data_IF_781715184157
#
_entry.id   IF_781715184157
#
_cell.length_a   1.000
_cell.length_b   1.000
_cell.length_c   1.000
_cell.angle_alpha   90.00
_cell.angle_beta   90.00
_cell.angle_gamma   90.00
#
_symmetry.space_group_name_H-M   'P 1'
#
loop_
_entity.id
_entity.type
_entity.pdbx_description
1 polymer ?
#
# COMPACT_ATOMS: atom_id res chain seq x y z
N UNK A 1 -42.14 -9.87 -8.29
CA UNK A 1 -41.74 -9.99 -7.55
C UNK A 1 -40.84 -11.34 -7.33
N UNK A 2 -40.72 -12.39 -7.27
CA UNK A 2 -39.22 -13.02 -6.81
C UNK A 2 -38.18 -12.42 -7.98
N UNK A 3 -38.21 -11.75 -8.88
CA UNK A 3 -37.90 -11.45 -10.15
C UNK A 3 -35.88 -10.97 -9.43
N UNK A 4 -36.58 -9.93 -8.34
CA UNK A 4 -35.50 -8.95 -7.04
C UNK A 4 -34.62 -10.04 -6.68
N UNK A 5 -34.39 -11.31 -6.75
CA UNK A 5 -33.67 -12.12 -5.87
C UNK A 5 -32.46 -12.53 -6.93
N UNK A 6 -32.68 -12.21 -7.69
CA UNK A 6 -31.58 -12.36 -8.79
C UNK A 6 -30.80 -11.24 -8.91
N UNK A 7 -30.82 -10.14 -8.31
CA UNK A 7 -30.38 -8.86 -7.99
C UNK A 7 -29.12 -8.61 -7.12
N UNK A 8 -29.31 -9.35 -6.44
CA UNK A 8 -27.78 -9.22 -5.53
C UNK A 8 -26.89 -9.52 -6.07
N UNK A 9 -26.36 -10.33 -7.06
CA UNK A 9 -25.09 -10.77 -7.30
C UNK A 9 -24.70 -10.18 -8.64
N UNK A 10 -25.45 -8.94 -9.08
CA UNK A 10 -24.93 -8.05 -10.22
C UNK A 10 -24.27 -6.89 -9.26
N UNK A 11 -25.01 -6.18 -8.23
CA UNK A 11 -24.49 -5.07 -7.98
C UNK A 11 -23.12 -5.86 -6.94
N UNK A 12 -22.92 -6.65 -6.69
CA UNK A 12 -21.61 -6.94 -6.11
C UNK A 12 -20.14 -6.85 -6.64
N UNK A 13 -20.89 -6.98 -8.20
CA UNK A 13 -19.45 -6.91 -9.29
C UNK A 13 -19.37 -5.76 -9.58
N UNK A 14 -20.56 -4.61 -9.41
CA UNK A 14 -20.07 -3.71 -9.75
C UNK A 14 -19.60 -2.50 -8.90
N UNK A 15 -19.42 -2.81 -7.79
CA UNK A 15 -18.92 -2.03 -6.76
C UNK A 15 -17.74 -1.83 -7.04
N UNK A 16 -16.96 -2.83 -7.19
CA UNK A 16 -15.28 -2.26 -7.51
C UNK A 16 -15.19 -1.28 -8.86
N UNK A 17 -14.20 -0.35 -8.89
CA UNK A 17 -13.84 0.74 -9.90
C UNK A 17 -13.62 0.01 -11.03
N UNK A 18 -13.53 0.71 -12.03
CA UNK A 18 -12.98 -0.12 -12.97
C UNK A 18 -11.37 0.38 -13.37
N UNK A 19 -10.66 -0.09 -13.78
CA UNK A 19 -8.90 0.19 -14.23
C UNK A 19 -9.04 1.84 -14.03
N UNK A 20 -9.75 2.32 -14.66
CA UNK A 20 -9.40 3.83 -15.53
C UNK A 20 -9.89 3.94 -14.78
N UNK A 21 -11.22 3.85 -13.50
CA UNK A 21 -11.41 5.13 -12.65
C UNK A 21 -10.64 4.73 -11.45
N UNK A 22 -9.96 3.41 -11.07
CA UNK A 22 -8.87 3.88 -9.95
C UNK A 22 -8.09 4.51 -10.61
N UNK A 23 -7.61 4.72 -11.85
CA UNK A 23 -6.18 5.33 -12.22
C UNK A 23 -6.43 6.90 -12.03
N UNK A 24 -7.58 7.05 -12.65
CA UNK A 24 -8.29 8.43 -12.02
C UNK A 24 -7.67 9.24 -10.85
N UNK A 25 -8.81 8.22 -10.13
CA UNK A 25 -8.01 8.36 -8.48
C UNK A 25 -6.99 8.37 -7.92
N UNK A 26 -6.49 7.61 -8.23
CA UNK A 26 -4.83 7.41 -7.79
C UNK A 26 -3.97 8.91 -8.44
N UNK A 27 -4.07 9.21 -9.60
CA UNK A 27 -3.49 10.37 -9.72
C UNK A 27 -4.40 12.01 -9.37
N UNK A 28 -5.14 11.76 -8.56
CA UNK A 28 -6.09 13.07 -7.72
C UNK A 28 -5.34 12.64 -6.52
N UNK A 29 -5.21 11.32 -5.87
CA UNK A 29 -4.55 11.23 -4.82
C UNK A 29 -3.16 11.99 -4.63
N UNK A 30 -2.42 11.76 -5.80
CA UNK A 30 -0.96 11.96 -6.18
C UNK A 30 -1.04 13.08 -5.92
N UNK A 31 -1.67 14.11 -6.43
CA UNK A 31 -1.64 15.22 -6.89
C UNK A 31 -2.12 16.26 -5.58
N UNK A 32 -3.03 15.65 -5.12
CA UNK A 32 -3.19 16.61 -3.83
C UNK A 32 -1.77 15.84 -2.96
N UNK A 33 -1.43 14.88 -2.35
CA UNK A 33 -0.40 14.67 -2.11
C UNK A 33 0.67 15.57 -2.11
N UNK A 34 1.11 15.77 -3.46
CA UNK A 34 2.27 16.38 -4.01
C UNK A 34 2.16 18.03 -3.95
N UNK A 35 0.85 18.49 -3.65
CA UNK A 35 0.62 19.78 -3.09
C UNK A 35 0.20 20.12 -1.89
N UNK A 36 0.96 19.19 -1.10
CA UNK A 36 0.43 19.62 0.30
C UNK A 36 -0.31 19.13 1.30
N UNK A 37 -1.43 18.77 0.49
CA UNK A 37 -2.97 18.33 1.22
C UNK A 37 -3.01 16.94 1.29
N UNK A 38 -1.75 15.82 2.23
CA UNK A 38 -2.34 15.12 2.72
C UNK A 38 -2.96 14.51 2.79
N UNK A 39 -3.96 15.20 4.32
CA UNK A 39 -5.37 14.69 4.74
C UNK A 39 -5.97 14.27 3.70
N UNK A 40 -6.44 15.34 2.91
CA UNK A 40 -7.33 15.25 1.66
C UNK A 40 -7.36 13.88 0.86
N UNK A 41 -5.80 13.64 0.31
CA UNK A 41 -5.20 12.51 -0.45
C UNK A 41 -6.21 11.43 0.35
N UNK A 42 -5.24 11.37 1.26
CA UNK A 42 -5.83 10.03 2.68
C UNK A 42 -7.28 9.85 2.77
N UNK A 43 -8.01 10.64 2.86
CA UNK A 43 -9.62 10.54 3.09
C UNK A 43 -9.70 10.44 1.47
N UNK A 44 -9.23 10.61 0.30
CA UNK A 44 -9.69 9.88 -0.73
C UNK A 44 -9.62 8.56 -0.91
N UNK A 45 -8.18 8.13 -0.92
CA UNK A 45 -7.60 6.94 -0.55
C UNK A 45 -8.27 5.97 0.07
N UNK A 46 -8.87 6.64 1.30
CA UNK A 46 -9.98 5.47 2.20
C UNK A 46 -11.14 5.23 1.71
N UNK A 47 -12.05 6.51 0.97
CA UNK A 47 -12.90 6.57 0.40
C UNK A 47 -13.04 5.38 -0.77
N UNK A 48 -12.22 5.08 -1.93
CA UNK A 48 -11.87 4.64 -2.96
C UNK A 48 -11.70 2.91 -2.06
N UNK A 49 -11.33 3.01 -1.43
CA UNK A 49 -11.07 1.52 -0.71
C UNK A 49 -12.28 1.27 -0.01
N UNK A 50 -13.11 2.21 0.92
CA UNK A 50 -14.43 1.62 1.33
C UNK A 50 -15.61 1.35 0.36
N UNK A 51 -14.97 1.94 -0.89
CA UNK A 51 -15.76 1.67 -2.19
C UNK A 51 -15.82 0.36 -2.95
N UNK A 52 -14.59 -0.95 -1.89
CA UNK A 52 -14.47 -2.15 -2.34
C UNK A 52 -13.44 -1.76 -3.47
N UNK A 53 -12.07 -1.00 -3.47
CA UNK A 53 -11.19 -1.11 -4.19
C UNK A 53 -10.00 -1.59 -3.06
N UNK A 54 -9.69 -2.91 -3.33
CA UNK A 54 -8.61 -3.30 -1.94
C UNK A 54 -7.37 -3.85 -3.25
N UNK A 55 -7.53 -3.15 -3.97
CA UNK A 55 -6.53 -3.39 -4.91
C UNK A 55 -4.80 -3.20 -4.15
N UNK A 56 -3.68 -3.58 -5.34
CA UNK A 56 -2.42 -3.36 -4.29
C UNK A 56 -1.88 -1.78 -3.87
N UNK A 57 -2.23 -1.28 -5.52
CA UNK A 57 -2.29 0.19 -5.87
C UNK A 57 -2.49 1.23 -4.60
N UNK A 58 -4.15 1.21 -4.26
CA UNK A 58 -4.55 1.21 -3.16
C UNK A 58 -4.05 1.18 -1.96
N UNK A 59 -3.79 0.44 -1.65
CA UNK A 59 -3.32 -0.28 -0.39
C UNK A 59 -2.37 0.74 -0.36
N UNK A 60 -1.19 0.56 -1.39
CA UNK A 60 0.26 1.25 -0.92
C UNK A 60 -0.33 2.33 -0.89
N UNK A 61 -1.25 3.30 -1.95
CA UNK A 61 -1.05 4.79 -1.64
C UNK A 61 -1.45 4.73 0.02
N UNK A 62 -2.42 4.33 0.05
CA UNK A 62 -2.73 4.41 2.21
C UNK A 62 -2.04 4.06 2.82
N UNK A 63 -0.92 3.53 2.94
CA UNK A 63 -0.06 3.19 3.92
C UNK A 63 1.10 4.40 3.48
N UNK A 64 1.26 4.95 2.44
CA UNK A 64 2.33 6.14 1.58
C UNK A 64 1.62 7.26 2.82
N UNK A 65 0.42 7.44 2.52
CA UNK A 65 -0.73 8.46 3.23
C UNK A 65 -0.50 8.52 4.85
N UNK A 66 -0.70 7.43 5.36
CA UNK A 66 -0.96 6.83 7.06
C UNK A 66 1.02 7.61 6.97
N UNK A 67 1.95 7.42 6.59
CA UNK A 67 3.09 7.20 6.93
C UNK A 67 3.50 9.19 6.63
N UNK A 68 2.63 9.49 6.30
CA UNK A 68 3.32 10.84 6.24
C UNK A 68 2.15 11.94 7.07
N UNK A 69 1.19 10.91 7.55
CA UNK A 69 0.53 11.40 8.44
C UNK A 69 0.90 10.94 10.12
N UNK A 70 2.21 10.22 10.14
CA UNK A 70 2.82 9.99 10.99
C UNK A 70 1.90 9.01 11.94
N UNK A 71 1.12 8.22 11.56
CA UNK A 71 0.26 7.05 12.05
C UNK A 71 1.02 5.93 12.07
N UNK A 72 2.12 5.38 12.73
CA UNK A 72 2.88 4.56 12.21
C UNK A 72 1.90 2.97 12.76
N UNK A 73 1.35 2.74 13.52
CA UNK A 73 0.64 1.85 13.71
C UNK A 73 -0.12 1.09 12.67
N UNK A 74 -1.04 2.38 12.27
CA UNK A 74 -2.01 2.12 11.26
C UNK A 74 -1.03 2.25 9.76
N UNK A 75 -0.23 2.37 9.12
CA UNK A 75 1.03 2.24 8.07
C UNK A 75 1.16 1.26 8.24
N UNK A 76 1.25 0.18 9.27
CA UNK A 76 1.82 -1.03 9.63
C UNK A 76 0.81 -1.96 9.11
N UNK A 77 -0.64 -1.71 9.94
CA UNK A 77 -1.44 -2.15 9.39
C UNK A 77 -1.91 -2.41 8.01
N UNK A 78 -1.96 -1.64 7.67
CA UNK A 78 -2.18 -1.11 5.63
C UNK A 78 -1.33 -1.75 4.82
N UNK A 79 0.03 -2.23 5.42
CA UNK A 79 1.09 -2.82 4.72
C UNK A 79 0.91 -4.47 5.11
N UNK A 80 0.68 -4.44 6.26
CA UNK A 80 0.22 -6.22 6.77
C UNK A 80 -1.05 -6.60 5.93
N UNK A 81 -2.19 -5.78 5.35
CA UNK A 81 -2.97 -6.11 4.14
C UNK A 81 -2.41 -6.12 3.02
N UNK A 82 -1.66 -5.38 2.64
CA UNK A 82 -0.61 -5.29 1.03
C UNK A 82 0.37 -6.82 1.52
N UNK A 83 0.59 -7.48 1.90
CA UNK A 83 1.54 -7.97 1.94
C UNK A 83 1.02 -9.42 2.01
N UNK A 84 -0.59 -9.83 2.41
CA UNK A 84 -1.54 -10.72 2.21
C UNK A 84 -1.89 -10.62 0.83
N UNK A 85 -2.06 -9.81 0.14
CA UNK A 85 -2.67 -9.73 -1.38
C UNK A 85 -1.07 -9.78 -2.13
N UNK A 86 -0.72 -8.95 -1.63
CA UNK A 86 0.68 -8.69 -2.56
C UNK A 86 2.19 -9.32 -2.26
N UNK A 87 2.16 -10.27 -1.13
CA UNK A 87 3.67 -10.62 -0.86
C UNK A 87 4.96 -10.76 -1.28
N UNK A 88 6.08 -10.21 -0.53
CA UNK A 88 7.22 -10.06 -1.28
C UNK A 88 7.81 -11.13 -1.20
N UNK A 89 8.98 -11.87 -1.89
CA UNK A 89 9.44 -12.82 -1.35
C UNK A 89 10.45 -12.49 -0.57
N UNK A 90 10.33 -13.17 0.98
CA UNK A 90 11.54 -12.96 1.95
C UNK A 90 12.96 -13.19 1.51
N UNK A 91 13.10 -14.22 0.87
CA UNK A 91 14.90 -15.16 0.94
C UNK A 91 15.11 -15.23 -0.56
N UNK A 92 16.26 -15.28 -0.62
CA UNK A 92 16.98 -15.22 -2.18
C UNK A 92 17.10 -14.06 -2.62
N UNK A 93 17.98 -13.64 -3.56
CA UNK A 93 18.47 -12.81 -4.08
C UNK A 93 17.75 -12.41 -5.34
N UNK A 94 16.85 -10.77 -5.11
CA UNK A 94 16.25 -10.56 -6.31
C UNK A 94 16.34 -9.17 -6.12
N UNK A 95 16.27 -8.90 -7.16
CA UNK A 95 15.69 -7.24 -7.32
C UNK A 95 14.41 -6.73 -7.04
N UNK A 96 14.37 -5.70 -6.01
CA UNK A 96 13.06 -5.03 -5.72
C UNK A 96 12.89 -3.83 -6.04
N UNK A 97 11.75 -3.87 -6.96
CA UNK A 97 11.39 -2.91 -7.58
C UNK A 97 11.26 -1.46 -6.85
N UNK A 98 11.40 -0.03 -6.93
CA UNK A 98 10.31 1.01 -6.39
C UNK A 98 9.42 0.83 -5.18
N UNK A 99 8.40 0.02 -5.85
CA UNK A 99 6.98 0.26 -5.03
C UNK A 99 7.36 -1.15 -3.69
N UNK A 100 8.31 -1.97 -3.96
CA UNK A 100 8.79 -2.68 -2.97
C UNK A 100 10.05 -2.16 -2.25
N UNK A 101 10.57 -1.66 -2.20
CA UNK A 101 11.83 -0.75 -1.64
C UNK A 101 10.51 -0.14 -0.62
N UNK A 102 10.00 1.22 -1.67
CA UNK A 102 9.03 1.98 -0.27
C UNK A 102 7.98 0.88 0.78
N UNK A 103 7.70 0.37 0.08
CA UNK A 103 6.56 -0.92 1.51
C UNK A 103 8.06 -1.05 2.24
N UNK A 104 9.22 -1.14 2.18
CA UNK A 104 10.08 -1.98 3.37
C UNK A 104 10.34 -1.00 3.83
N UNK A 105 10.48 0.00 3.17
CA UNK A 105 11.18 1.41 3.98
C UNK A 105 9.97 1.92 4.96
N UNK A 106 8.83 2.07 4.74
CA UNK A 106 7.72 2.57 5.18
C UNK A 106 7.82 1.29 6.84
N UNK A 107 7.69 -0.03 6.50
CA UNK A 107 7.57 -0.32 7.48
C UNK A 107 8.55 -0.48 8.52
N UNK A 108 10.27 -0.66 8.19
CA UNK A 108 10.92 -0.33 8.80
C UNK A 108 11.12 0.89 9.98
N UNK A 109 10.94 2.07 9.40
CA UNK A 109 10.66 3.24 9.47
C UNK A 109 9.69 3.40 10.60
N UNK A 110 8.17 2.27 10.41
CA UNK A 110 7.75 2.49 11.31
C UNK A 110 7.96 1.86 12.09
N UNK A 111 8.11 0.78 12.08
CA UNK A 111 8.45 -0.42 13.26
C UNK A 111 9.60 0.87 14.22
N UNK A 112 10.91 1.47 13.68
CA UNK A 112 11.57 1.80 14.18
C UNK A 112 11.26 3.34 15.35
N UNK A 113 9.89 3.97 14.66
CA UNK A 113 9.18 5.26 15.44
C UNK A 113 8.33 4.45 16.34
N UNK A 114 7.80 3.34 16.30
CA UNK A 114 7.14 2.76 17.62
C UNK A 114 7.95 2.18 19.05
N UNK A 115 9.39 2.18 18.01
CA UNK A 115 10.22 1.96 19.27
C UNK A 115 9.77 -0.04 19.32
N UNK A 116 9.81 -0.29 18.26
CA UNK A 116 9.88 -1.92 18.34
C UNK A 116 11.32 -2.69 17.63
N UNK A 117 12.07 -2.61 18.19
CA UNK A 117 13.54 -2.71 17.96
C UNK A 117 13.94 -3.79 17.14
N UNK A 118 13.20 -4.72 18.15
CA UNK A 118 13.62 -6.58 17.40
C UNK A 118 13.36 -6.59 16.09
N UNK A 119 11.92 -5.94 15.54
CA UNK A 119 11.09 -6.23 14.03
C UNK A 119 11.35 -5.20 13.31
N UNK A 120 11.96 -3.69 13.86
CA UNK A 120 12.72 -2.67 12.74
C UNK A 120 14.15 -3.13 12.47
N UNK A 121 15.08 -4.55 13.53
CA UNK A 121 16.25 -4.68 12.94
C UNK A 121 16.34 -5.84 11.88
N UNK A 122 15.35 -6.42 12.23
CA UNK A 122 15.20 -7.97 11.23
C UNK A 122 14.33 -7.33 9.63
N UNK A 123 13.51 -5.91 10.22
CA UNK A 123 13.41 -5.42 8.40
C UNK A 123 14.34 -4.53 7.82
N UNK A 124 15.34 -4.16 8.87
CA UNK A 124 16.07 -3.17 8.11
C UNK A 124 17.42 -4.34 7.51
N UNK A 125 17.46 -5.52 8.61
CA UNK A 125 18.70 -6.22 7.54
C UNK A 125 17.93 -7.08 6.13
N UNK A 126 16.30 -7.08 6.41
CA UNK A 126 15.63 -7.72 4.84
C UNK A 126 15.81 -6.48 3.87
N UNK A 127 16.12 -5.40 4.15
CA UNK A 127 15.98 -4.15 3.21
C UNK A 127 17.72 -4.02 2.45
N UNK A 128 18.41 -4.28 3.15
CA UNK A 128 19.77 -3.93 3.14
C UNK A 128 20.21 -5.01 2.27
N UNK A 129 19.63 -6.66 2.38
CA UNK A 129 20.11 -7.67 1.85
C UNK A 129 19.62 -7.41 0.42
N UNK A 130 18.31 -7.31 0.17
CA UNK A 130 17.98 -6.81 -1.39
C UNK A 130 18.41 -5.35 -2.14
N UNK A 131 18.61 -4.68 -1.13
CA UNK A 131 19.05 -3.27 -1.78
C UNK A 131 20.47 -3.35 -2.00
N UNK A 132 21.89 -4.14 -1.47
CA UNK A 132 22.73 -4.71 -2.03
C UNK A 132 22.64 -5.43 -3.62
N UNK A 133 21.95 -6.28 -3.68
CA UNK A 133 21.50 -7.14 -4.83
C UNK A 133 21.08 -6.39 -6.01
N UNK A 134 20.06 -5.71 -6.00
CA UNK A 134 19.77 -4.02 -6.79
C UNK A 134 20.99 -3.62 -7.29
N UNK A 135 21.88 -2.89 -6.18
CA UNK A 135 22.98 -2.11 -6.77
C UNK A 135 24.12 -2.74 -7.30
N UNK A 136 24.34 -4.27 -7.14
CA UNK A 136 24.89 -5.18 -7.79
C UNK A 136 24.35 -5.64 -9.60
N UNK A 137 23.36 -5.43 -9.77
CA UNK A 137 22.66 -5.50 -10.80
C UNK A 137 23.13 -4.17 -11.85
N UNK A 138 23.07 -3.07 -10.90
CA UNK A 138 23.42 -1.78 -12.07
C UNK A 138 24.70 -1.71 -12.61
N UNK A 139 26.02 -2.37 -11.71
CA UNK A 139 27.10 -2.41 -12.31
C UNK A 139 27.57 -3.22 -13.31
#
# INVERSE_FOLDING_TARGET
MSAQTVHPAAPRRSRGLTRRQRDFLLLNIFVLARHGYAERARILADAVFDLGDESAEVLLARAVLCFFERKWAETLEVLDGLDRIAPMERFGAYKLTDKQRMRRYLKTRSLHELGDKARARDAIDAYMRHGEAGVEERE
#
